data_IF_160632665968
#
_entry.id   IF_160632665968
#
_cell.length_a   1.000
_cell.length_b   1.000
_cell.length_c   1.000
_cell.angle_alpha   90.00
_cell.angle_beta   90.00
_cell.angle_gamma   90.00
#
_symmetry.space_group_name_H-M   'P 1'
#
loop_
_entity.id
_entity.type
_entity.pdbx_description
1 polymer ?
#
# COMPACT_ATOMS: atom_id res chain seq x y z
N UNK A 1 -28.80 -3.06 -31.23
CA UNK A 1 -28.09 -2.15 -31.53
C UNK A 1 -26.41 -2.58 -31.93
N UNK A 2 -26.02 -2.13 -33.12
CA UNK A 2 -24.58 -2.13 -33.29
C UNK A 2 -23.62 -1.79 -32.18
N UNK A 3 -22.61 -2.40 -31.71
CA UNK A 3 -21.41 -2.50 -30.50
C UNK A 3 -20.63 -2.59 -31.73
N UNK A 4 -19.29 -1.66 -31.88
CA UNK A 4 -17.67 -1.77 -32.36
C UNK A 4 -17.30 -2.10 -30.73
N UNK A 5 -15.76 -2.57 -31.37
CA UNK A 5 -14.61 -3.16 -29.91
C UNK A 5 -13.76 -2.54 -30.60
N UNK A 6 -13.00 -1.42 -29.66
CA UNK A 6 -11.93 -0.98 -30.51
C UNK A 6 -10.90 -1.84 -29.82
N UNK A 7 -10.00 -2.18 -30.12
CA UNK A 7 -8.53 -3.22 -29.99
C UNK A 7 -7.42 -2.17 -30.15
N UNK A 8 -6.47 -1.68 -29.31
CA UNK A 8 -5.50 -0.97 -29.25
C UNK A 8 -4.62 -1.61 -28.23
N UNK A 9 -3.13 -1.65 -28.43
CA UNK A 9 -2.11 -2.03 -27.49
C UNK A 9 -2.05 -0.87 -26.59
N UNK A 10 -1.79 -1.30 -25.61
CA UNK A 10 -1.11 -0.38 -24.51
C UNK A 10 0.42 0.35 -24.43
N UNK A 11 0.97 1.93 -24.30
CA UNK A 11 2.09 1.96 -25.09
C UNK A 11 3.10 0.95 -23.83
N UNK A 12 4.68 1.13 -24.04
CA UNK A 12 5.44 0.63 -23.38
C UNK A 12 5.23 1.21 -21.69
N UNK A 13 4.90 2.26 -21.95
CA UNK A 13 4.93 2.77 -20.09
C UNK A 13 3.68 3.00 -19.54
N UNK A 14 2.76 2.03 -20.04
CA UNK A 14 1.77 1.79 -19.45
C UNK A 14 1.91 1.23 -17.91
N UNK A 15 2.70 0.73 -17.75
CA UNK A 15 3.39 -0.10 -16.13
C UNK A 15 3.85 1.18 -15.18
N UNK A 16 4.19 2.49 -15.83
CA UNK A 16 4.50 3.65 -14.80
C UNK A 16 3.53 4.41 -14.75
N UNK A 17 2.61 4.43 -15.91
CA UNK A 17 1.32 5.48 -15.64
C UNK A 17 0.31 4.80 -14.63
N UNK A 18 0.35 3.17 -14.75
CA UNK A 18 -0.72 2.51 -13.82
C UNK A 18 0.06 2.53 -12.34
N UNK A 19 1.65 2.40 -11.99
CA UNK A 19 1.96 2.91 -11.05
C UNK A 19 1.84 4.29 -10.44
N UNK A 20 2.02 5.27 -11.29
CA UNK A 20 2.01 6.37 -10.78
C UNK A 20 0.28 6.77 -10.02
N UNK A 21 -0.63 6.25 -11.20
CA UNK A 21 -2.44 6.33 -11.35
C UNK A 21 -2.67 5.50 -9.38
N UNK A 22 -2.15 4.82 -9.56
CA UNK A 22 -2.06 3.59 -8.18
C UNK A 22 -1.43 4.46 -6.73
N UNK A 23 -0.80 4.88 -6.68
CA UNK A 23 -0.18 5.75 -5.60
C UNK A 23 -1.15 6.31 -4.48
N UNK A 24 -2.41 6.94 -4.88
CA UNK A 24 -3.14 6.80 -3.81
C UNK A 24 -3.58 5.71 -2.97
N UNK A 25 -4.01 4.90 -4.03
CA UNK A 25 -4.31 3.44 -3.67
C UNK A 25 -3.48 2.94 -2.92
N UNK A 26 -2.46 3.04 -2.68
CA UNK A 26 -1.41 2.70 -2.23
C UNK A 26 -0.81 2.71 -0.86
N UNK A 27 -1.52 4.00 -0.56
CA UNK A 27 -0.52 5.26 0.60
C UNK A 27 -2.45 4.77 1.23
N UNK A 28 -3.34 4.36 0.74
CA UNK A 28 -4.31 4.22 1.61
C UNK A 28 -4.09 2.39 2.67
N UNK A 29 -3.54 1.61 1.29
CA UNK A 29 -3.30 0.17 2.19
C UNK A 29 -2.06 0.65 3.07
N UNK A 30 -1.07 1.02 2.53
CA UNK A 30 -0.25 1.20 3.83
C UNK A 30 -0.54 1.34 5.09
N UNK A 31 -1.24 2.89 4.90
CA UNK A 31 -1.99 3.42 6.40
C UNK A 31 -2.87 2.17 7.09
N UNK A 32 -3.70 1.62 6.36
CA UNK A 32 -4.55 0.05 6.60
C UNK A 32 -3.59 -0.65 7.39
N UNK A 33 -2.87 -0.97 6.98
CA UNK A 33 -1.54 -1.89 7.51
C UNK A 33 -0.77 -1.50 8.90
N UNK A 34 -0.45 -0.42 8.81
CA UNK A 34 -0.28 0.59 10.29
C UNK A 34 -0.68 0.78 11.10
N UNK A 35 -2.20 0.62 11.07
CA UNK A 35 -3.28 0.94 12.07
C UNK A 35 -3.84 -0.50 12.14
N UNK A 36 -3.62 -1.63 11.08
CA UNK A 36 -3.80 -3.00 11.48
C UNK A 36 -2.46 -3.53 12.76
N UNK A 37 -1.06 -3.12 12.91
CA UNK A 37 0.15 -3.50 13.29
C UNK A 37 -0.35 -2.32 14.34
N UNK A 38 -0.52 -1.04 14.76
CA UNK A 38 -1.02 -0.44 15.85
C UNK A 38 -1.99 -1.35 16.68
N UNK A 39 -3.18 -1.47 16.16
CA UNK A 39 -4.06 -2.42 17.02
C UNK A 39 -3.67 -3.48 17.56
N UNK A 40 -2.66 -4.48 16.72
CA UNK A 40 -2.49 -5.11 17.61
C UNK A 40 -1.54 -4.77 18.66
N UNK A 41 -0.57 -3.98 18.60
CA UNK A 41 0.49 -4.05 19.58
C UNK A 41 -0.20 -3.05 21.10
N UNK A 42 -1.35 -2.78 20.52
CA UNK A 42 -2.04 -1.68 21.81
C UNK A 42 -2.82 -2.50 22.29
N UNK A 43 -3.76 -3.32 21.90
CA UNK A 43 -5.05 -4.11 22.41
C UNK A 43 -5.15 -5.54 22.19
N UNK A 44 -3.60 -6.14 21.57
CA UNK A 44 -3.50 -7.32 21.15
C UNK A 44 -2.04 -7.67 22.43
N UNK A 45 -2.11 -8.91 23.14
CA UNK A 45 -0.86 -9.58 23.25
C UNK A 45 0.23 -10.51 23.00
N UNK A 46 0.76 -9.85 21.59
CA UNK A 46 1.76 -10.45 20.69
C UNK A 46 2.94 -11.23 22.13
N UNK A 47 3.58 -11.93 21.53
CA UNK A 47 4.99 -12.06 22.29
C UNK A 47 5.92 -10.52 21.71
N UNK A 48 6.78 -11.09 22.23
CA UNK A 48 8.00 -9.88 22.50
C UNK A 48 8.93 -9.98 20.81
N UNK A 49 8.93 -10.78 20.20
CA UNK A 49 9.33 -10.81 18.51
C UNK A 49 8.13 -10.62 17.41
N UNK A 50 7.13 -10.74 18.10
CA UNK A 50 5.84 -10.59 16.85
C UNK A 50 5.83 -8.89 17.13
N UNK A 51 6.07 -8.44 18.39
CA UNK A 51 5.49 -7.04 18.79
C UNK A 51 6.89 -6.40 17.95
N UNK A 52 8.03 -6.57 17.85
CA UNK A 52 9.40 -6.20 17.24
C UNK A 52 9.32 -6.15 16.01
N UNK A 53 8.86 -7.05 15.15
CA UNK A 53 8.43 -7.24 14.10
C UNK A 53 7.30 -6.54 13.38
N UNK A 54 6.16 -6.39 14.10
CA UNK A 54 5.30 -5.14 13.83
C UNK A 54 5.50 -3.57 14.35
N UNK A 55 6.38 -3.14 15.41
CA UNK A 55 6.45 -2.22 15.28
C UNK A 55 7.85 -1.87 14.29
N UNK A 56 8.86 -2.73 13.51
CA UNK A 56 9.60 -2.78 12.42
C UNK A 56 8.79 -2.48 11.25
N UNK A 57 7.81 -3.26 10.83
CA UNK A 57 6.86 -2.81 9.48
C UNK A 57 6.46 -1.38 9.47
N UNK A 58 5.85 -0.77 10.68
CA UNK A 58 5.13 0.83 11.18
C UNK A 58 6.29 1.07 10.69
N UNK A 59 7.65 1.15 11.54
CA UNK A 59 8.72 1.95 10.85
C UNK A 59 8.52 2.11 9.48
N UNK A 60 9.18 1.37 8.50
CA UNK A 60 9.25 1.20 7.26
C UNK A 60 8.13 2.19 6.27
N UNK A 61 6.97 1.70 6.89
CA UNK A 61 5.78 2.30 6.09
C UNK A 61 5.61 3.73 6.54
N UNK A 62 6.25 4.27 7.67
CA UNK A 62 6.51 5.82 8.16
C UNK A 62 7.61 6.91 7.24
N UNK A 63 8.81 5.88 7.68
CA UNK A 63 10.29 6.34 7.21
C UNK A 63 10.03 6.39 5.56
N UNK A 64 9.44 5.58 4.61
CA UNK A 64 9.43 5.71 3.19
C UNK A 64 9.01 7.63 2.71
N UNK A 65 10.10 7.42 1.81
CA UNK A 65 9.80 9.39 1.79
C UNK A 65 8.47 8.99 0.37
N UNK A 66 7.91 10.22 0.95
CA UNK A 66 6.84 10.20 -0.22
C UNK A 66 5.56 9.96 0.32
N UNK A 67 5.38 8.73 1.11
CA UNK A 67 4.15 8.19 1.83
C UNK A 67 3.14 9.39 3.41
N UNK A 68 4.09 10.07 3.66
CA UNK A 68 3.27 11.01 4.74
C UNK A 68 3.87 12.06 4.47
N UNK A 69 2.96 13.06 3.94
CA UNK A 69 2.87 14.11 4.05
C UNK A 69 3.18 14.83 5.75
#
# INVERSE_FOLDING_TARGET
MPHAILRFRLPAEQAEFDAARQGSEAKACLWDIDQYCRSICKHGSPSKETREHLEHIRTLIRETPGLVD
#
